data_IF_936086199102
#
_entry.id   IF_936086199102
#
_cell.length_a   1.000
_cell.length_b   1.000
_cell.length_c   1.000
_cell.angle_alpha   90.00
_cell.angle_beta   90.00
_cell.angle_gamma   90.00
#
_symmetry.space_group_name_H-M   'P 1'
#
loop_
_entity.id
_entity.type
_entity.pdbx_description
1 polymer ?
#
# COMPACT_ATOMS: atom_id res chain seq x y z
N UNK A 1 23.11 9.88 6.06
CA UNK A 1 23.39 10.01 7.55
C UNK A 1 22.23 9.25 8.66
N UNK A 2 20.93 9.39 8.10
CA UNK A 2 19.32 8.91 9.08
C UNK A 2 19.82 7.78 9.41
N UNK A 3 19.96 7.19 8.18
CA UNK A 3 20.00 5.28 8.96
C UNK A 3 21.06 4.94 9.70
N UNK A 4 22.20 5.78 9.74
CA UNK A 4 23.06 5.62 10.55
C UNK A 4 22.69 5.36 11.97
N UNK A 5 22.50 6.77 12.58
CA UNK A 5 21.33 7.32 13.62
C UNK A 5 20.29 6.21 14.17
N UNK A 6 19.81 5.82 13.26
CA UNK A 6 18.46 4.71 13.68
C UNK A 6 19.74 3.29 14.11
N UNK A 7 20.68 3.28 13.56
CA UNK A 7 21.55 1.61 13.43
C UNK A 7 22.03 1.67 15.55
N UNK A 8 22.76 3.47 15.51
CA UNK A 8 23.01 3.43 16.95
C UNK A 8 22.01 3.36 17.56
N UNK A 9 20.63 3.75 17.67
CA UNK A 9 19.56 4.29 18.42
C UNK A 9 19.03 2.82 19.21
N UNK A 10 19.17 1.69 17.69
CA UNK A 10 18.83 0.34 18.20
C UNK A 10 19.65 -0.20 19.02
N UNK A 11 21.16 -0.92 18.30
CA UNK A 11 22.07 -0.69 19.85
C UNK A 11 21.87 0.16 21.08
N UNK A 12 22.00 0.82 21.61
CA UNK A 12 21.37 2.16 22.48
C UNK A 12 20.70 1.25 23.40
N UNK A 13 19.51 0.94 22.79
CA UNK A 13 18.13 0.65 23.28
C UNK A 13 18.37 -0.81 23.60
N UNK A 14 19.12 -1.36 22.92
CA UNK A 14 19.37 -3.03 23.03
C UNK A 14 20.13 -3.34 24.58
N UNK A 15 20.96 -2.80 24.23
CA UNK A 15 22.20 -2.39 25.68
C UNK A 15 21.37 -2.21 27.54
N UNK A 16 20.39 -0.56 26.78
CA UNK A 16 19.34 -0.85 28.09
C UNK A 16 18.43 -1.92 28.42
N UNK A 17 18.24 -1.90 27.28
CA UNK A 17 17.44 -3.71 27.37
C UNK A 17 17.93 -4.86 28.15
N UNK A 18 19.00 -5.11 27.76
CA UNK A 18 19.78 -6.28 28.20
C UNK A 18 20.02 -6.05 29.90
N UNK A 19 20.60 -4.90 29.96
CA UNK A 19 20.79 -3.94 31.31
C UNK A 19 19.78 -4.00 32.29
N UNK A 20 18.45 -3.85 31.95
CA UNK A 20 17.16 -3.83 32.56
C UNK A 20 16.70 -4.72 33.01
N UNK A 21 16.84 -6.15 31.79
CA UNK A 21 16.05 -7.41 31.86
C UNK A 21 17.09 -8.11 32.99
N UNK A 22 18.47 -7.94 32.79
CA UNK A 22 19.61 -8.42 34.14
C UNK A 22 18.97 -7.90 35.60
N UNK A 23 18.86 -6.74 35.65
CA UNK A 23 18.63 -5.75 36.97
C UNK A 23 17.32 -6.88 37.14
N UNK A 24 16.66 -6.87 36.79
CA UNK A 24 15.16 -7.37 36.72
C UNK A 24 15.13 -8.83 37.29
N UNK A 25 15.96 -10.06 36.87
CA UNK A 25 16.51 -10.96 36.80
C UNK A 25 17.13 -11.41 38.12
N UNK A 26 18.38 -10.31 38.44
CA UNK A 26 19.03 -10.61 39.57
C UNK A 26 18.07 -10.14 41.22
N UNK A 27 16.96 -9.10 40.73
CA UNK A 27 16.21 -8.57 41.93
C UNK A 27 15.29 -9.53 42.01
N UNK A 28 14.61 -9.86 41.12
CA UNK A 28 13.48 -11.48 41.25
C UNK A 28 14.12 -12.74 41.86
N UNK A 29 15.41 -13.25 41.25
CA UNK A 29 16.46 -14.15 41.95
C UNK A 29 16.36 -14.25 43.34
N UNK A 30 16.92 -12.62 44.06
CA UNK A 30 16.76 -12.22 45.13
C UNK A 30 15.67 -12.08 46.20
N UNK A 31 14.92 -11.94 45.37
CA UNK A 31 13.30 -11.55 46.69
C UNK A 31 12.09 -12.98 46.45
N UNK A 32 12.32 -13.46 45.30
CA UNK A 32 10.95 -14.46 44.58
C UNK A 32 11.67 -15.89 44.66
N UNK A 33 13.21 -15.86 44.29
CA UNK A 33 14.15 -17.37 44.24
C UNK A 33 13.43 -17.39 42.39
N UNK A 34 12.80 -17.13 42.06
CA UNK A 34 12.58 -17.38 40.86
C UNK A 34 12.66 -16.25 39.78
N UNK A 35 14.33 -16.38 39.16
CA UNK A 35 14.46 -14.97 38.47
C UNK A 35 14.09 -14.71 37.23
N UNK A 36 14.14 -16.24 36.96
CA UNK A 36 13.26 -16.09 35.40
C UNK A 36 12.49 -14.84 35.01
N UNK A 37 10.93 -14.81 36.08
CA UNK A 37 10.21 -14.96 35.65
C UNK A 37 10.00 -13.21 35.42
N UNK A 38 11.22 -12.75 36.65
CA UNK A 38 11.37 -11.15 36.12
C UNK A 38 12.04 -10.48 35.30
N UNK A 39 12.76 -11.83 35.03
CA UNK A 39 13.72 -11.20 33.37
C UNK A 39 12.68 -11.69 32.20
N UNK A 40 12.06 -12.60 32.25
CA UNK A 40 10.54 -12.22 31.13
C UNK A 40 9.96 -11.32 31.06
N UNK A 41 9.20 -10.76 32.50
CA UNK A 41 8.25 -9.70 32.20
C UNK A 41 9.12 -8.58 31.86
N UNK A 42 9.77 -7.92 32.24
CA UNK A 42 11.29 -6.64 32.23
C UNK A 42 11.29 -7.08 30.27
N UNK A 43 11.49 -8.48 29.74
CA UNK A 43 11.66 -8.42 28.76
C UNK A 43 10.28 -8.25 27.58
N UNK A 44 9.42 -8.44 28.09
CA UNK A 44 8.11 -8.84 27.48
C UNK A 44 7.73 -7.00 27.77
N UNK A 45 7.64 -6.21 28.82
CA UNK A 45 8.04 -4.25 28.91
C UNK A 45 8.50 -3.91 28.08
N UNK A 46 9.92 -4.45 28.19
CA UNK A 46 10.73 -3.66 26.62
C UNK A 46 10.70 -4.06 25.21
N UNK A 47 10.33 -5.19 24.99
CA UNK A 47 9.98 -5.50 23.57
C UNK A 47 8.45 -5.02 23.34
N UNK A 48 7.60 -4.71 24.10
CA UNK A 48 6.28 -4.10 23.35
C UNK A 48 6.56 -2.39 23.23
N UNK A 49 7.38 -1.87 24.04
CA UNK A 49 7.50 -0.34 23.93
C UNK A 49 8.19 0.19 22.37
N UNK A 50 8.54 -1.03 21.57
CA UNK A 50 9.23 -0.60 20.64
C UNK A 50 7.98 -1.19 19.39
N UNK A 51 7.66 -2.14 19.82
CA UNK A 51 6.67 -3.47 18.35
C UNK A 51 5.43 -3.66 18.86
N UNK A 52 4.69 -2.58 20.03
CA UNK A 52 3.32 -2.37 20.27
C UNK A 52 2.53 -2.95 19.28
N UNK A 53 2.79 -1.94 18.19
CA UNK A 53 1.90 -2.13 16.79
C UNK A 53 2.26 -3.22 16.00
N UNK A 54 2.66 -3.93 16.29
CA UNK A 54 3.05 -4.90 15.39
C UNK A 54 2.25 -5.69 14.83
N UNK A 55 1.42 -6.17 16.38
CA UNK A 55 0.44 -7.19 16.44
C UNK A 55 -0.60 -6.53 15.85
N UNK A 56 -1.24 -5.26 15.99
CA UNK A 56 -2.78 -4.83 15.76
C UNK A 56 -2.45 -4.51 14.52
N UNK A 57 -0.84 -4.08 13.81
CA UNK A 57 -0.65 -3.59 12.15
C UNK A 57 -1.33 -4.93 11.17
N UNK A 58 -0.51 -6.60 11.88
CA UNK A 58 -0.48 -7.53 11.36
C UNK A 58 -2.18 -7.76 11.06
N UNK A 59 -3.02 -8.16 12.27
CA UNK A 59 -4.31 -8.10 12.43
C UNK A 59 -5.41 -7.40 11.38
N UNK A 60 -5.01 -6.15 11.74
CA UNK A 60 -5.53 -5.07 10.66
C UNK A 60 -5.44 -5.17 9.47
N UNK A 61 -4.27 -5.45 8.95
CA UNK A 61 -4.08 -5.61 7.51
C UNK A 61 -4.27 -6.91 6.93
N UNK A 62 -4.55 -7.92 7.72
CA UNK A 62 -5.28 -8.93 6.95
C UNK A 62 -6.80 -9.01 6.94
N UNK A 63 -7.35 -8.02 8.11
CA UNK A 63 -8.81 -8.05 8.17
C UNK A 63 -9.35 -7.07 6.57
N UNK A 64 -8.02 -5.94 6.36
CA UNK A 64 -8.33 -5.48 5.26
C UNK A 64 -8.43 -6.26 4.15
N UNK A 65 -7.25 -6.91 3.81
CA UNK A 65 -7.14 -8.10 2.73
C UNK A 65 -8.07 -8.80 2.89
N UNK A 66 -8.69 -9.16 3.39
CA UNK A 66 -10.17 -10.39 3.37
C UNK A 66 -11.59 -9.30 3.26
N UNK A 67 -11.48 -8.51 3.85
CA UNK A 67 -12.93 -7.61 3.34
C UNK A 67 -12.94 -6.77 2.25
N UNK A 68 -11.60 -6.01 2.03
CA UNK A 68 -11.84 -4.73 1.33
C UNK A 68 -10.72 -4.79 0.10
N UNK A 69 -9.81 -5.83 0.28
CA UNK A 69 -8.75 -6.05 -1.26
C UNK A 69 -9.60 -6.61 -2.38
N UNK A 70 -9.28 -6.48 -3.75
CA UNK A 70 -9.76 -7.42 -4.59
C UNK A 70 -10.00 -6.66 -5.86
N UNK A 71 -10.00 -7.47 -6.66
CA UNK A 71 -10.38 -6.71 -8.26
C UNK A 71 -11.50 -7.00 -8.69
N UNK A 72 -12.09 -5.90 -8.93
CA UNK A 72 -13.42 -6.30 -9.64
C UNK A 72 -13.64 -5.47 -11.45
N UNK A 73 -14.09 -6.31 -12.39
CA UNK A 73 -14.21 -6.02 -13.14
C UNK A 73 -15.80 -5.64 -13.59
N UNK A 74 -16.32 -4.55 -13.60
CA UNK A 74 -17.80 -4.28 -13.91
C UNK A 74 -18.24 -4.58 -15.12
N UNK A 75 -17.38 -3.81 -15.93
CA UNK A 75 -17.56 -3.92 -17.57
C UNK A 75 -16.23 -3.61 -18.11
N UNK A 76 -16.30 -4.65 -19.55
CA UNK A 76 -15.33 -4.76 -20.40
C UNK A 76 -14.86 -3.62 -21.04
N UNK A 77 -13.59 -3.29 -21.80
CA UNK A 77 -13.62 -2.58 -22.81
C UNK A 77 -14.51 -2.97 -23.70
N UNK A 78 -14.03 -4.02 -24.87
CA UNK A 78 -15.14 -4.33 -25.18
C UNK A 78 -16.83 -4.45 -24.94
N UNK A 79 -17.40 -4.19 -24.21
CA UNK A 79 -18.41 -3.96 -24.08
C UNK A 79 -18.77 -3.11 -23.70
N UNK A 80 -18.20 -2.14 -23.33
CA UNK A 80 -18.71 -0.15 -23.19
C UNK A 80 -18.25 0.61 -24.53
N UNK A 81 -17.50 -0.28 -25.44
CA UNK A 81 -16.77 0.46 -26.90
C UNK A 81 -18.51 -0.35 -27.66
N UNK A 82 -18.97 -1.28 -27.45
CA UNK A 82 -20.15 -1.82 -28.28
C UNK A 82 -21.13 -1.10 -27.89
N UNK A 83 -21.61 -0.54 -26.39
CA UNK A 83 -22.29 0.68 -26.10
C UNK A 83 -22.70 2.08 -26.76
N UNK A 84 -21.13 2.66 -26.64
CA UNK A 84 -20.71 3.80 -27.38
C UNK A 84 -19.84 3.90 -28.97
N UNK A 85 -20.36 3.35 -29.94
CA UNK A 85 -19.30 3.26 -30.78
C UNK A 85 -19.34 4.61 -31.68
N UNK A 86 -19.57 5.61 -30.85
CA UNK A 86 -19.57 6.91 -31.48
C UNK A 86 -18.38 7.03 -31.13
N UNK A 87 -17.47 6.43 -30.08
CA UNK A 87 -16.12 7.03 -29.16
C UNK A 87 -15.11 6.33 -29.77
N UNK A 88 -15.51 5.33 -30.95
CA UNK A 88 -14.48 5.12 -31.20
C UNK A 88 -13.80 5.66 -32.49
N UNK A 89 -12.12 5.84 -32.48
CA UNK A 89 -11.43 6.49 -33.59
C UNK A 89 -11.78 8.28 -33.32
N UNK A 90 -12.07 8.52 -31.81
CA UNK A 90 -12.66 9.95 -31.77
C UNK A 90 -11.03 10.30 -31.48
N UNK A 91 -10.25 11.56 -32.07
CA UNK A 91 -8.89 12.02 -31.47
C UNK A 91 -8.91 12.63 -30.32
N UNK A 92 -8.11 12.26 -29.63
CA UNK A 92 -7.83 13.01 -28.19
C UNK A 92 -6.35 13.51 -27.64
N UNK A 93 -6.41 13.87 -26.71
CA UNK A 93 -4.62 14.57 -26.63
C UNK A 93 -4.19 15.48 -27.68
N UNK A 94 -2.61 15.64 -27.03
CA UNK A 94 -1.83 15.66 -28.13
C UNK A 94 -0.82 14.83 -28.47
N UNK A 95 -0.62 14.55 -29.37
CA UNK A 95 0.62 13.72 -29.89
C UNK A 95 0.26 12.57 -28.96
N UNK A 96 -0.60 11.87 -29.18
CA UNK A 96 -0.69 10.69 -28.82
C UNK A 96 -0.55 10.53 -27.10
N UNK A 97 -0.24 11.57 -26.18
CA UNK A 97 0.42 11.53 -25.02
C UNK A 97 -0.94 12.05 -24.19
N UNK A 98 -1.52 10.78 -23.11
CA UNK A 98 -2.35 11.20 -22.60
C UNK A 98 -2.33 11.85 -21.73
N UNK A 99 -3.79 12.40 -21.21
CA UNK A 99 -3.44 13.96 -20.13
C UNK A 99 -3.26 13.16 -19.18
N UNK A 100 -2.14 13.98 -18.04
CA UNK A 100 -2.06 13.30 -16.63
C UNK A 100 -2.50 14.68 -16.18
N UNK A 101 -3.56 14.27 -14.62
CA UNK A 101 -4.04 15.20 -13.64
C UNK A 101 -3.55 15.07 -12.43
N UNK A 102 -2.56 15.97 -11.70
CA UNK A 102 -2.24 15.37 -10.33
C UNK A 102 -4.05 16.48 -9.77
N UNK A 103 -5.17 15.45 -8.73
CA UNK A 103 -6.10 16.18 -8.61
C UNK A 103 -5.94 16.80 -6.71
N UNK A 104 -5.07 16.29 -6.17
CA UNK A 104 -4.48 16.22 -5.02
C UNK A 104 -3.08 15.31 -4.94
N UNK A 105 -2.31 15.52 -3.66
CA UNK A 105 -0.89 15.14 -3.16
C UNK A 105 -1.53 12.78 -3.41
N UNK A 106 -2.38 12.76 -3.07
CA UNK A 106 -2.83 11.83 -2.60
C UNK A 106 -3.35 10.99 -4.47
N UNK A 107 -3.84 11.43 -5.03
CA UNK A 107 -5.11 11.13 -5.84
C UNK A 107 -4.56 11.68 -7.29
N UNK A 108 -4.32 10.78 -8.61
CA UNK A 108 -3.76 11.27 -9.79
C UNK A 108 -4.92 10.75 -10.65
N UNK A 109 -4.96 10.86 -11.93
CA UNK A 109 -5.89 10.66 -12.68
C UNK A 109 -5.22 10.90 -14.14
N UNK A 110 -5.17 9.72 -14.99
CA UNK A 110 -4.12 9.17 -16.39
C UNK A 110 -5.87 9.27 -17.37
N UNK A 111 -5.82 10.00 -18.28
CA UNK A 111 -6.99 10.02 -19.03
C UNK A 111 -6.09 9.03 -20.55
N UNK A 112 -7.25 7.85 -20.88
CA UNK A 112 -7.05 7.16 -22.02
C UNK A 112 -7.83 8.06 -22.75
N UNK A 113 -8.77 8.06 -22.92
CA UNK A 113 -9.81 9.47 -23.83
C UNK A 113 -10.50 10.33 -23.35
N UNK A 114 -11.31 10.89 -23.95
CA UNK A 114 -11.84 12.20 -23.69
C UNK A 114 -12.59 11.71 -22.71
N UNK A 115 -13.01 10.63 -22.29
CA UNK A 115 -14.19 9.92 -21.69
C UNK A 115 -13.86 9.05 -20.47
N UNK A 116 -13.05 8.48 -21.30
CA UNK A 116 -12.49 7.05 -20.03
C UNK A 116 -11.06 7.63 -19.37
N UNK A 117 -10.85 7.72 -17.92
CA UNK A 117 -10.32 7.88 -17.40
C UNK A 117 -9.29 7.07 -16.37
N UNK A 118 -8.58 6.71 -16.01
CA UNK A 118 -8.01 6.24 -14.52
C UNK A 118 -7.30 6.59 -13.68
N UNK A 119 -7.94 6.85 -12.43
CA UNK A 119 -7.60 7.33 -11.34
C UNK A 119 -7.01 6.17 -9.92
N UNK A 120 -6.08 6.98 -9.53
CA UNK A 120 -4.93 6.01 -8.98
C UNK A 120 -4.90 7.19 -7.48
N UNK A 121 -5.08 6.73 -6.43
CA UNK A 121 -5.46 7.09 -5.23
C UNK A 121 -4.64 6.04 -4.28
N UNK A 122 -3.55 6.80 -3.50
CA UNK A 122 -3.22 5.80 -2.10
C UNK A 122 -3.51 6.82 -0.97
N UNK A 123 -3.85 6.13 0.12
CA UNK A 123 -4.15 6.74 1.11
C UNK A 123 -3.28 5.77 2.41
N UNK A 124 -3.18 6.32 3.61
CA UNK A 124 -3.15 5.73 4.53
C UNK A 124 -3.97 5.53 5.94
N UNK A 125 -3.95 4.53 6.20
CA UNK A 125 -4.97 4.12 7.56
C UNK A 125 -4.16 3.57 8.79
N UNK A 126 -4.81 3.61 9.77
CA UNK A 126 -4.56 2.91 10.94
C UNK A 126 -3.03 3.35 11.79
N UNK A 127 -3.05 4.85 11.93
CA UNK A 127 -1.70 5.19 12.54
C UNK A 127 -0.54 5.23 11.06
N UNK A 128 -0.86 5.55 10.30
CA UNK A 128 0.43 5.83 8.65
C UNK A 128 0.93 4.23 8.57
N UNK A 129 0.29 2.81 9.29
CA UNK A 129 1.00 1.70 9.27
C UNK A 129 0.80 0.82 8.07
N UNK A 130 -0.88 0.97 7.57
CA UNK A 130 -1.15 0.17 6.06
C UNK A 130 -1.50 1.50 5.31
N UNK A 131 -0.94 1.42 4.35
CA UNK A 131 -1.11 1.75 2.68
C UNK A 131 -2.33 1.30 2.25
N UNK A 132 -3.25 2.02 1.35
CA UNK A 132 -3.96 1.47 0.69
C UNK A 132 -3.93 2.28 -0.61
N UNK A 133 -3.92 1.11 -1.80
CA UNK A 133 -4.16 1.61 -3.04
C UNK A 133 -5.38 1.44 -4.02
N UNK A 134 -5.83 2.43 -4.50
CA UNK A 134 -6.43 2.17 -5.45
C UNK A 134 -6.79 2.49 -6.47
N UNK A 135 -6.87 1.67 -7.53
CA UNK A 135 -6.98 2.09 -8.88
C UNK A 135 -8.56 1.63 -9.74
N UNK A 136 -9.12 3.08 -10.31
CA UNK A 136 -10.33 2.60 -10.65
C UNK A 136 -10.50 3.22 -12.20
N UNK A 137 -11.10 2.31 -13.06
CA UNK A 137 -11.66 2.72 -14.17
C UNK A 137 -12.75 3.63 -14.26
N UNK A 138 -12.96 4.92 -15.05
CA UNK A 138 -14.09 5.20 -15.24
C UNK A 138 -14.58 5.80 -16.08
N UNK A 139 -15.99 5.82 -16.40
CA UNK A 139 -16.30 6.26 -17.44
C UNK A 139 -17.27 7.95 -17.20
N UNK A 140 -16.20 9.08 -17.56
CA UNK A 140 -16.44 10.01 -17.30
C UNK A 140 -18.29 10.50 -17.14
N UNK A 141 -18.89 10.17 -18.78
CA UNK A 141 -20.38 10.93 -18.91
C UNK A 141 -21.17 10.29 -17.72
N UNK A 142 -20.80 9.20 -17.20
CA UNK A 142 -21.89 7.86 -16.50
C UNK A 142 -21.05 8.55 -15.17
N UNK A 143 -20.25 8.57 -14.72
CA UNK A 143 -19.65 7.92 -13.77
C UNK A 143 -19.22 7.47 -13.14
N UNK A 144 -19.43 5.99 -13.79
CA UNK A 144 -19.35 4.83 -13.49
C UNK A 144 -18.11 4.30 -13.40
N UNK A 145 -17.38 3.53 -12.43
CA UNK A 145 -16.62 2.24 -12.66
C UNK A 145 -16.49 1.09 -13.43
N UNK A 146 -16.05 1.61 -14.55
CA UNK A 146 -15.69 0.19 -15.36
C UNK A 146 -14.96 -1.09 -14.40
N UNK A 147 -13.66 -0.83 -13.64
CA UNK A 147 -12.98 -1.89 -13.23
C UNK A 147 -12.78 -1.00 -11.84
N UNK A 148 -12.38 -1.56 -10.94
CA UNK A 148 -11.87 -1.21 -9.53
C UNK A 148 -10.62 -2.25 -9.44
N UNK A 149 -9.41 -1.72 -8.35
CA UNK A 149 -8.89 -2.53 -8.08
C UNK A 149 -8.57 -1.68 -5.99
N UNK A 150 -8.23 -2.32 -4.90
CA UNK A 150 -8.44 -2.13 -4.12
C UNK A 150 -6.95 -3.05 -3.77
N UNK A 151 -6.30 -2.53 -3.26
CA UNK A 151 -4.43 -3.06 -2.46
C UNK A 151 -4.53 -2.48 -1.21
N UNK A 152 -4.02 -3.70 -0.24
CA UNK A 152 -3.49 -3.13 1.04
C UNK A 152 -2.30 -3.43 1.31
N UNK A 153 -1.50 -2.79 1.57
CA UNK A 153 0.31 -2.89 2.30
C UNK A 153 0.76 -2.07 3.35
N UNK A 154 1.46 -3.11 3.65
CA UNK A 154 2.40 -2.85 5.22
C UNK A 154 3.29 -2.62 5.47
N UNK A 155 3.88 -1.34 5.77
CA UNK A 155 5.39 -0.47 6.05
C UNK A 155 5.82 0.03 5.05
N UNK A 156 6.40 0.77 4.84
CA UNK A 156 7.01 1.23 3.77
C UNK A 156 7.92 0.62 2.76
N UNK A 157 8.10 1.16 1.30
CA UNK A 157 8.76 0.22 0.54
C UNK A 157 10.65 0.72 0.78
N UNK A 158 10.67 1.86 1.36
CA UNK A 158 12.20 2.42 1.92
C UNK A 158 12.44 2.48 3.07
N UNK A 159 12.09 1.73 4.06
CA UNK A 159 12.00 1.76 5.47
C UNK A 159 13.47 1.77 6.05
N UNK A 160 14.96 1.58 4.93
CA UNK A 160 15.96 2.28 5.11
C UNK A 160 16.70 3.18 4.25
N UNK A 161 15.90 3.34 3.17
CA UNK A 161 16.10 4.64 2.46
C UNK A 161 15.62 5.99 2.95
N UNK A 162 16.85 6.97 2.14
CA UNK A 162 16.78 8.57 2.33
C UNK A 162 15.59 8.95 1.76
N UNK A 163 14.54 9.45 2.56
CA UNK A 163 13.59 9.70 1.71
C UNK A 163 12.42 9.91 2.87
N UNK A 164 11.96 9.01 3.47
CA UNK A 164 11.31 8.48 4.58
C UNK A 164 10.33 9.71 5.13
N UNK A 165 9.07 10.26 4.71
CA UNK A 165 8.24 11.03 5.00
C UNK A 165 7.44 11.14 6.61
N UNK A 166 7.63 10.23 6.69
CA UNK A 166 6.44 9.85 8.28
C UNK A 166 7.69 8.77 8.89
N UNK A 167 7.55 8.95 10.32
CA UNK A 167 7.73 7.85 11.70
C UNK A 167 7.53 6.39 11.08
N UNK A 168 6.33 6.23 10.75
CA UNK A 168 6.13 4.31 10.12
C UNK A 168 6.95 4.34 9.15
N UNK A 169 7.40 4.99 8.43
CA UNK A 169 8.31 4.50 7.79
C UNK A 169 9.81 3.45 7.81
N UNK A 170 10.21 3.86 8.92
CA UNK A 170 11.07 3.57 9.82
C UNK A 170 10.87 2.36 10.53
N UNK A 171 9.61 1.58 10.64
CA UNK A 171 9.54 0.82 10.85
C UNK A 171 9.76 -0.46 10.67
N UNK A 172 10.99 -1.11 10.27
CA UNK A 172 11.45 -2.08 9.47
C UNK A 172 10.63 -3.21 9.60
N UNK A 173 10.07 -3.47 11.02
CA UNK A 173 9.26 -4.60 11.57
C UNK A 173 8.14 -5.04 10.95
N UNK A 174 7.03 -3.84 10.49
CA UNK A 174 6.18 -4.03 9.63
C UNK A 174 6.46 -4.04 8.50
N UNK A 175 7.34 -4.09 7.71
CA UNK A 175 7.71 -4.77 6.31
C UNK A 175 8.40 -6.18 6.31
N UNK A 176 8.60 -7.23 7.64
CA UNK A 176 8.96 -8.41 7.57
C UNK A 176 7.70 -9.63 6.53
N UNK A 177 8.17 -10.25 5.81
CA UNK A 177 7.35 -11.00 5.24
C UNK A 177 6.15 -10.38 4.42
N UNK A 178 5.20 -11.27 3.90
CA UNK A 178 4.03 -10.82 3.12
C UNK A 178 3.81 -9.25 3.24
N UNK A 179 4.01 -8.12 2.34
CA UNK A 179 3.57 -7.09 2.41
C UNK A 179 2.24 -6.74 1.66
N UNK A 180 2.14 -7.55 0.94
CA UNK A 180 0.67 -7.09 0.28
C UNK A 180 -0.39 -8.26 0.35
N UNK A 181 -1.42 -8.05 -0.04
CA UNK A 181 -2.75 -9.22 0.37
C UNK A 181 -2.41 -10.36 -0.61
N UNK A 182 -1.61 -10.98 -1.01
CA UNK A 182 -1.22 -12.49 -1.63
C UNK A 182 -0.20 -12.11 -2.61
N UNK A 183 0.15 -13.44 -3.56
CA UNK A 183 1.35 -13.56 -4.04
C UNK A 183 1.11 -12.88 -5.56
N UNK A 184 0.10 -12.16 -5.64
CA UNK A 184 -0.76 -11.81 -6.67
C UNK A 184 -1.29 -10.70 -6.45
N UNK A 185 -1.31 -9.49 -6.96
CA UNK A 185 -1.75 -8.54 -6.08
C UNK A 185 -2.88 -8.08 -6.70
N UNK A 186 -3.73 -7.48 -6.29
CA UNK A 186 -5.11 -6.80 -7.29
C UNK A 186 -4.64 -5.64 -8.45
N UNK A 187 -3.76 -4.90 -8.02
CA UNK A 187 -2.88 -3.99 -8.86
C UNK A 187 -2.30 -4.56 -9.92
N UNK A 188 -1.44 -5.45 -9.72
CA UNK A 188 -0.87 -6.57 -10.90
C UNK A 188 -2.09 -7.03 -11.88
N UNK A 189 -3.47 -8.04 -11.66
CA UNK A 189 -4.72 -8.07 -12.31
C UNK A 189 -5.06 -7.09 -12.65
N UNK A 190 -5.30 -5.57 -12.29
CA UNK A 190 -5.58 -4.60 -12.55
C UNK A 190 -4.87 -4.21 -14.25
N UNK A 191 -3.95 -4.15 -13.89
CA UNK A 191 -2.32 -3.83 -14.75
C UNK A 191 -2.56 -5.04 -16.15
N UNK A 192 -2.68 -6.35 -15.77
CA UNK A 192 -3.24 -7.19 -16.48
C UNK A 192 -4.13 -6.83 -17.63
N UNK A 193 -5.37 -6.61 -16.85
CA UNK A 193 -6.63 -6.18 -17.67
C UNK A 193 -6.22 -5.26 -18.52
N UNK A 194 -5.74 -3.78 -17.74
CA UNK A 194 -5.60 -3.02 -18.46
C UNK A 194 -4.43 -3.55 -19.53
N UNK A 195 -3.44 -3.79 -19.63
CA UNK A 195 -2.55 -4.62 -20.35
C UNK A 195 -3.26 -5.37 -21.76
N UNK A 196 -3.87 -6.09 -21.27
CA UNK A 196 -4.38 -7.16 -22.49
C UNK A 196 -5.73 -6.58 -23.03
N UNK A 197 -6.45 -5.31 -22.66
CA UNK A 197 -7.13 -4.26 -23.69
C UNK A 197 -6.88 -3.11 -24.30
N UNK A 198 -5.40 -2.97 -24.25
CA UNK A 198 -4.84 -1.71 -24.34
C UNK A 198 -5.13 -1.19 -25.34
N UNK A 199 -5.09 -2.55 -26.50
CA UNK A 199 -5.49 -1.98 -27.87
C UNK A 199 -7.12 -1.29 -27.93
N UNK A 200 -8.00 -1.85 -27.50
CA UNK A 200 -9.04 -1.74 -27.28
C UNK A 200 -9.25 -0.06 -26.51
N UNK A 201 -8.68 0.03 -25.59
CA UNK A 201 -8.72 0.94 -25.39
C UNK A 201 -8.21 2.36 -25.88
N UNK A 202 -6.63 2.17 -26.72
CA UNK A 202 -6.22 2.88 -27.70
C UNK A 202 -7.14 3.54 -29.07
N UNK A 203 -8.18 2.62 -29.52
CA UNK A 203 -8.80 2.51 -30.38
C UNK A 203 -9.78 3.51 -30.06
N UNK A 204 -9.75 4.45 -29.06
CA UNK A 204 -10.75 5.34 -28.48
C UNK A 204 -9.91 6.46 -28.93
N UNK A 205 -8.73 6.94 -28.75
CA UNK A 205 -8.42 7.92 -29.14
C UNK A 205 -7.53 7.87 -30.41
N UNK A 206 -6.88 7.33 -30.74
CA UNK A 206 -6.10 6.95 -32.16
C UNK A 206 -6.57 7.81 -33.73
N UNK A 207 -8.00 8.14 -33.68
CA UNK A 207 -8.34 8.57 -34.54
C UNK A 207 -8.45 7.87 -35.97
N UNK A 208 -8.25 6.61 -35.85
CA UNK A 208 -8.28 5.72 -36.94
C UNK A 208 -9.72 5.23 -37.58
N UNK A 209 -10.60 6.51 -38.37
CA UNK A 209 -11.38 5.60 -38.65
C UNK A 209 -10.86 5.44 -40.17
N UNK A 210 -11.04 4.23 -40.70
CA UNK A 210 -11.34 3.91 -42.52
C UNK A 210 -10.85 5.12 -43.21
#
# INVERSE_FOLDING_TARGET
MIALIYIVFFVVYGLISIFVINKFYRFSKRRYSKGWVGGWLAALLMYNLVFWDWIPVYVMHKYYCSTEAGFWVYKSPGQWIKENPDMVGRKWGVNEIGKYETINEDTHRSWSSDRIYMEYTQTRSFNDAIGRSESVLVDKATGNALARAIEFYRGSPGALALGANSLSDYKIWLSLGHRNCGPTTAIQGFMDFFSSNRYALEQLGKGEVK
#
